data_IF_244191211187
#
_entry.id   IF_244191211187
#
_cell.length_a   1.000
_cell.length_b   1.000
_cell.length_c   1.000
_cell.angle_alpha   90.00
_cell.angle_beta   90.00
_cell.angle_gamma   90.00
#
_symmetry.space_group_name_H-M   'P 1'
#
loop_
_entity.id
_entity.type
_entity.pdbx_description
1 polymer ?
#
# COMPACT_ATOMS: atom_id res chain seq x y z
N UNK A 1 29.22 23.55 24.24
CA UNK A 1 28.37 24.27 23.45
C UNK A 1 27.43 23.41 22.54
N UNK A 2 26.04 23.67 22.70
CA UNK A 2 24.86 22.84 21.86
C UNK A 2 25.28 22.31 20.58
N UNK A 3 25.21 20.98 20.15
CA UNK A 3 25.54 20.21 18.84
C UNK A 3 24.00 19.79 18.28
N UNK A 4 23.19 20.64 19.03
CA UNK A 4 21.78 20.18 18.79
C UNK A 4 21.11 21.15 17.98
N UNK A 5 21.23 20.68 16.35
CA UNK A 5 20.65 21.25 15.59
C UNK A 5 19.06 21.64 16.52
N UNK A 6 18.47 23.17 16.37
CA UNK A 6 17.03 23.35 16.59
C UNK A 6 16.32 23.02 15.63
N UNK A 7 16.52 22.64 14.45
CA UNK A 7 16.25 21.69 13.28
C UNK A 7 15.53 20.30 13.51
N UNK A 8 15.16 19.80 13.75
CA UNK A 8 14.30 18.24 13.79
C UNK A 8 15.48 17.34 13.01
N UNK A 9 16.60 17.56 13.38
CA UNK A 9 17.77 16.71 12.61
C UNK A 9 18.71 15.95 13.81
N UNK A 10 18.64 14.77 13.32
CA UNK A 10 20.04 14.11 14.13
C UNK A 10 21.21 14.49 14.19
N UNK A 11 22.15 13.98 15.39
CA UNK A 11 23.29 14.82 15.52
C UNK A 11 24.18 14.91 14.49
N UNK A 12 25.22 15.34 13.99
CA UNK A 12 25.64 15.53 13.15
C UNK A 12 27.10 13.89 13.52
N UNK A 13 27.07 13.35 12.69
CA UNK A 13 27.87 11.84 12.29
C UNK A 13 26.93 10.67 13.37
N UNK A 14 25.60 10.75 13.87
CA UNK A 14 24.54 9.95 14.15
C UNK A 14 24.90 8.58 13.56
N UNK A 15 24.67 7.29 14.67
CA UNK A 15 24.39 6.11 13.43
C UNK A 15 23.48 6.29 12.82
N UNK A 16 23.43 5.38 11.61
CA UNK A 16 22.05 5.32 10.52
C UNK A 16 20.93 5.07 11.17
N UNK A 17 21.09 3.91 12.64
CA UNK A 17 19.73 3.89 13.41
C UNK A 17 18.99 4.71 13.83
N UNK A 18 19.66 5.50 14.46
CA UNK A 18 20.03 6.85 15.23
C UNK A 18 18.54 7.98 14.63
N UNK A 19 19.19 7.73 13.23
CA UNK A 19 18.57 8.81 12.10
C UNK A 19 17.47 8.62 11.76
N UNK A 20 17.52 7.18 11.44
CA UNK A 20 16.06 6.44 10.94
C UNK A 20 14.95 6.74 11.97
N UNK A 21 15.54 5.98 13.04
CA UNK A 21 14.28 6.18 14.46
C UNK A 21 13.91 8.24 14.45
N UNK A 22 14.52 8.94 14.54
CA UNK A 22 14.44 10.43 14.38
C UNK A 22 13.63 10.76 13.40
N UNK A 23 13.81 10.02 12.30
CA UNK A 23 12.80 10.93 11.08
C UNK A 23 11.50 9.93 11.32
N UNK A 24 11.65 8.74 11.95
CA UNK A 24 10.10 7.71 12.33
C UNK A 24 9.57 8.49 12.93
N UNK A 25 9.97 9.06 14.29
CA UNK A 25 9.33 9.80 15.59
C UNK A 25 8.93 11.23 14.30
N UNK A 26 9.27 11.91 13.62
CA UNK A 26 9.10 12.59 13.08
C UNK A 26 7.30 12.39 12.07
N UNK A 27 7.80 11.18 11.58
CA UNK A 27 6.88 10.77 10.23
C UNK A 27 5.42 10.77 11.79
N UNK A 28 5.76 10.22 12.42
CA UNK A 28 4.61 9.86 13.33
C UNK A 28 3.87 10.61 14.18
N UNK A 29 4.54 12.19 14.74
CA UNK A 29 4.26 13.75 14.91
C UNK A 29 2.98 13.61 13.73
N UNK A 30 3.85 13.92 12.88
CA UNK A 30 3.12 13.92 11.34
C UNK A 30 1.72 13.65 11.31
N UNK A 31 1.49 12.70 11.28
CA UNK A 31 0.48 11.36 11.19
C UNK A 31 -0.58 11.49 12.56
N UNK A 32 -0.26 12.38 13.50
CA UNK A 32 -0.91 12.14 14.68
C UNK A 32 -2.20 12.85 14.55
N UNK A 33 -2.54 13.74 13.58
CA UNK A 33 -3.64 14.62 13.49
C UNK A 33 -4.70 13.23 13.11
N UNK A 34 -4.24 12.59 12.14
CA UNK A 34 -4.92 11.65 11.49
C UNK A 34 -5.84 10.26 11.96
N UNK A 35 -4.94 10.19 13.16
CA UNK A 35 -5.37 8.88 14.02
C UNK A 35 -7.26 9.02 14.60
N UNK A 36 -7.47 9.93 14.45
CA UNK A 36 -8.99 10.09 15.02
C UNK A 36 -9.79 10.06 13.72
N UNK A 37 -9.60 11.00 12.75
CA UNK A 37 -10.30 10.50 11.43
C UNK A 37 -10.00 9.70 11.30
N UNK A 38 -8.96 8.49 10.81
CA UNK A 38 -9.26 7.37 10.59
C UNK A 38 -9.91 6.17 11.36
N UNK A 39 -9.88 6.78 12.90
CA UNK A 39 -10.74 5.98 13.78
C UNK A 39 -12.20 5.86 13.63
N UNK A 40 -12.39 7.14 12.92
CA UNK A 40 -13.94 7.43 12.37
C UNK A 40 -13.95 6.40 11.51
N UNK A 41 -13.31 6.57 10.57
CA UNK A 41 -14.04 5.90 9.43
C UNK A 41 -13.59 4.21 9.56
N UNK A 42 -13.40 4.16 10.28
CA UNK A 42 -12.56 1.98 10.50
C UNK A 42 -14.53 2.46 11.26
N UNK A 43 -14.82 3.00 12.28
CA UNK A 43 -15.92 2.78 13.16
C UNK A 43 -17.35 2.82 11.92
N UNK A 44 -17.40 3.69 10.89
CA UNK A 44 -18.46 3.68 9.97
C UNK A 44 -18.29 2.87 8.56
N UNK A 45 -17.03 2.68 8.58
CA UNK A 45 -16.67 2.13 6.86
C UNK A 45 -16.16 1.07 6.85
N UNK A 46 -15.06 0.63 7.61
CA UNK A 46 -13.98 -0.78 7.56
C UNK A 46 -14.19 -0.83 8.93
N UNK A 47 -15.12 -1.69 9.58
CA UNK A 47 -14.96 -1.80 10.87
C UNK A 47 -14.06 -2.61 11.46
N UNK A 48 -13.39 -3.87 10.49
CA UNK A 48 -12.38 -4.98 10.30
C UNK A 48 -10.82 -4.58 9.83
N UNK A 49 -10.93 -3.12 9.16
CA UNK A 49 -9.36 -2.70 8.55
C UNK A 49 -8.97 -1.36 10.08
N UNK A 50 -7.92 -1.56 10.06
CA UNK A 50 -7.35 0.01 10.92
C UNK A 50 -6.92 -0.84 12.38
N UNK A 51 -5.19 -0.59 12.64
CA UNK A 51 -4.68 -0.69 13.38
C UNK A 51 -4.21 0.25 14.15
N UNK A 52 -4.70 0.96 15.45
CA UNK A 52 -4.62 2.13 16.26
C UNK A 52 -3.38 1.99 17.49
N UNK A 53 -4.49 0.39 18.40
CA UNK A 53 -3.27 0.61 19.49
C UNK A 53 -3.36 -1.09 19.95
N UNK A 54 -1.63 -1.33 20.55
CA UNK A 54 -1.46 -2.37 20.94
C UNK A 54 -2.41 -3.13 21.91
N UNK A 55 -3.26 -2.67 22.49
CA UNK A 55 -4.07 -3.35 23.55
C UNK A 55 -5.22 -3.92 22.63
N UNK A 56 -5.69 -3.68 21.05
CA UNK A 56 -6.53 -4.16 20.55
C UNK A 56 -6.46 -5.46 19.44
N UNK A 57 -5.16 -6.22 19.81
CA UNK A 57 -4.82 -7.37 19.72
C UNK A 57 -6.17 -8.44 20.04
N UNK A 58 -5.82 -9.74 19.63
CA UNK A 58 -6.81 -10.40 19.86
C UNK A 58 -8.04 -10.47 20.70
N UNK A 59 -8.91 -9.21 20.48
CA UNK A 59 -10.09 -9.29 21.00
C UNK A 59 -11.58 -9.56 19.71
N UNK A 60 -12.49 -10.48 20.11
CA UNK A 60 -13.61 -10.72 19.60
C UNK A 60 -14.61 -9.81 19.71
N UNK A 61 -14.62 -8.41 20.03
CA UNK A 61 -15.53 -7.58 20.21
C UNK A 61 -16.40 -7.08 18.80
N UNK A 62 -17.35 -7.27 19.14
CA UNK A 62 -18.44 -6.24 17.79
C UNK A 62 -18.40 -5.09 17.66
N UNK A 63 -17.31 -5.08 16.08
CA UNK A 63 -17.44 -3.73 15.32
C UNK A 63 -18.04 -3.17 15.06
N UNK A 64 -18.90 -4.10 14.10
CA UNK A 64 -19.96 -3.55 13.16
C UNK A 64 -21.47 -2.71 13.76
N UNK A 65 -21.18 -2.30 15.35
CA UNK A 65 -22.75 -1.59 15.92
C UNK A 65 -22.81 -0.26 15.24
N UNK A 66 -22.04 0.17 14.30
CA UNK A 66 -22.24 1.58 14.49
C UNK A 66 -22.86 2.08 12.79
N UNK A 67 -22.70 1.50 11.82
CA UNK A 67 -23.10 0.89 11.09
C UNK A 67 -24.72 0.60 10.33
N UNK A 68 -25.32 1.53 10.15
CA UNK A 68 -26.67 1.25 9.67
C UNK A 68 -27.87 1.56 8.42
N UNK A 69 -26.53 1.74 7.81
CA UNK A 69 -26.92 1.29 6.45
C UNK A 69 -25.23 0.98 5.63
N UNK A 70 -25.69 0.11 4.72
CA UNK A 70 -24.56 -0.38 3.60
C UNK A 70 -23.71 0.75 2.55
N UNK A 71 -24.65 2.06 2.20
CA UNK A 71 -24.36 2.50 1.40
C UNK A 71 -22.97 3.05 1.33
N UNK A 72 -22.17 4.01 2.52
CA UNK A 72 -21.41 3.53 2.51
C UNK A 72 -19.57 2.51 1.74
N UNK A 73 -20.52 1.34 2.72
CA UNK A 73 -19.61 0.30 2.58
C UNK A 73 -19.54 -0.17 1.11
N UNK A 74 -20.90 0.15 0.56
CA UNK A 74 -20.96 -0.31 -1.10
C UNK A 74 -20.32 0.23 -2.33
N UNK A 75 -20.33 1.99 -1.64
CA UNK A 75 -19.59 2.62 -2.62
C UNK A 75 -17.99 2.57 -2.43
N UNK A 76 -17.80 2.52 -1.53
CA UNK A 76 -16.34 2.10 -1.21
C UNK A 76 -15.74 1.00 -2.10
N UNK A 77 -16.59 -0.07 -2.00
CA UNK A 77 -16.28 -1.23 -2.97
C UNK A 77 -16.31 -1.31 -4.47
N UNK A 78 -17.44 -0.67 -5.22
CA UNK A 78 -17.80 0.28 -6.37
C UNK A 78 -16.32 0.93 -6.65
N UNK A 79 -15.90 1.70 -5.86
CA UNK A 79 -14.45 2.33 -6.06
C UNK A 79 -13.36 1.84 -6.34
N UNK A 80 -13.19 0.47 -5.23
CA UNK A 80 -12.37 -0.23 -5.15
C UNK A 80 -12.16 -0.54 -6.62
N UNK A 81 -12.92 -1.76 -7.06
CA UNK A 81 -13.53 -2.11 -8.21
C UNK A 81 -12.93 -1.37 -9.33
N UNK A 82 -13.45 -0.15 -9.32
CA UNK A 82 -13.57 1.26 -10.60
C UNK A 82 -11.87 1.14 -10.70
N UNK A 83 -11.27 1.87 -9.29
CA UNK A 83 -9.62 2.22 -9.36
C UNK A 83 -8.61 0.55 -10.06
N UNK A 84 -9.08 -0.54 -9.57
CA UNK A 84 -8.45 -1.52 -10.11
C UNK A 84 -8.58 -2.02 -11.58
N UNK A 85 -10.01 -2.12 -12.43
CA UNK A 85 -10.72 -2.02 -13.63
C UNK A 85 -9.86 -0.73 -14.37
N UNK A 86 -9.34 0.75 -13.86
CA UNK A 86 -8.89 1.27 -14.45
C UNK A 86 -7.02 1.35 -14.19
N UNK A 87 -6.67 0.57 -13.40
CA UNK A 87 -4.78 1.08 -13.01
C UNK A 87 -4.61 -0.19 -13.18
N UNK A 88 -5.31 -1.44 -12.84
CA UNK A 88 -4.62 -2.84 -13.17
C UNK A 88 -4.86 -3.78 -12.78
N UNK A 89 -6.40 -3.94 -14.04
CA UNK A 89 -7.15 -4.58 -14.25
C UNK A 89 -6.30 -6.28 -14.69
N UNK A 90 -6.71 -7.29 -13.87
CA UNK A 90 -6.06 -8.35 -14.20
C UNK A 90 -6.44 -9.31 -15.53
N UNK A 91 -7.58 -8.81 -16.40
CA UNK A 91 -8.24 -9.31 -17.23
C UNK A 91 -7.51 -8.54 -18.65
N UNK A 92 -6.56 -7.47 -18.64
CA UNK A 92 -5.71 -6.80 -19.17
C UNK A 92 -4.57 -6.51 -19.00
N UNK A 93 -3.17 -6.46 -20.19
CA UNK A 93 -2.10 -6.04 -19.95
C UNK A 93 -2.57 -4.56 -19.85
N UNK A 94 -1.94 -4.20 -18.46
CA UNK A 94 -2.33 -2.77 -17.73
C UNK A 94 -0.84 -2.23 -18.00
N UNK A 95 0.17 -3.05 -18.40
CA UNK A 95 1.70 -2.07 -18.03
C UNK A 95 2.23 -2.69 -19.57
N UNK A 96 3.59 -2.01 -20.25
CA UNK A 96 4.22 -2.74 -21.09
C UNK A 96 5.78 -2.27 -20.91
N UNK A 97 6.68 -3.16 -20.73
CA UNK A 97 8.19 -2.54 -20.68
C UNK A 97 8.52 -1.68 -21.62
N UNK A 98 9.74 -0.97 -22.12
CA UNK A 98 9.93 -0.28 -23.47
C UNK A 98 11.33 0.39 -22.58
N UNK A 99 12.47 0.45 -23.64
CA UNK A 99 13.68 1.14 -23.40
C UNK A 99 13.24 2.98 -23.69
N UNK A 100 14.20 3.20 -22.85
CA UNK A 100 14.49 5.10 -22.87
C UNK A 100 14.52 5.27 -24.40
N UNK A 101 15.37 4.34 -25.01
CA UNK A 101 15.53 4.77 -26.19
C UNK A 101 14.70 3.87 -27.59
N UNK A 102 14.00 5.25 -28.74
CA UNK A 102 13.42 4.98 -29.90
C UNK A 102 13.95 3.59 -30.50
N UNK A 103 15.19 4.05 -30.83
CA UNK A 103 15.35 3.24 -32.00
C UNK A 103 15.66 1.73 -31.36
N UNK A 104 15.81 1.53 -30.28
CA UNK A 104 15.88 0.10 -29.59
C UNK A 104 14.06 -0.54 -29.55
N UNK A 105 13.66 0.49 -28.95
CA UNK A 105 12.25 0.00 -29.20
C UNK A 105 11.55 -0.28 -30.29
N UNK A 106 12.36 0.23 -31.49
CA UNK A 106 11.64 -0.56 -32.93
C UNK A 106 12.75 -1.58 -33.52
N UNK A 107 13.49 -1.90 -32.84
CA UNK A 107 14.26 -3.10 -33.12
C UNK A 107 13.52 -4.19 -32.69
N UNK A 108 13.12 -5.17 -33.65
CA UNK A 108 12.34 -6.29 -33.76
C UNK A 108 12.97 -7.32 -32.18
N UNK A 109 14.16 -7.84 -32.12
CA UNK A 109 14.41 -8.69 -31.39
C UNK A 109 14.56 -7.73 -29.66
N UNK A 110 14.38 -6.70 -29.81
CA UNK A 110 14.43 -6.25 -28.54
C UNK A 110 12.80 -6.12 -27.57
N UNK A 111 11.87 -5.48 -28.94
CA UNK A 111 10.58 -5.42 -28.58
C UNK A 111 10.17 -6.83 -28.63
N UNK A 112 10.66 -7.92 -29.31
CA UNK A 112 10.28 -9.60 -28.89
C UNK A 112 10.59 -9.66 -27.42
N UNK A 113 11.73 -9.88 -26.80
CA UNK A 113 11.99 -10.06 -25.48
C UNK A 113 11.15 -8.96 -24.55
N UNK A 114 11.13 -7.56 -24.94
CA UNK A 114 10.44 -6.95 -23.61
C UNK A 114 8.97 -7.31 -23.78
N UNK A 115 8.30 -7.46 -24.56
CA UNK A 115 6.92 -8.64 -24.61
C UNK A 115 7.12 -9.80 -23.88
N UNK A 116 8.16 -10.73 -23.99
CA UNK A 116 8.11 -11.50 -23.28
C UNK A 116 8.52 -11.53 -21.76
N UNK A 117 9.08 -10.87 -21.20
CA UNK A 117 9.69 -10.37 -20.10
C UNK A 117 7.98 -10.03 -19.35
N UNK A 118 7.28 -9.04 -19.94
CA UNK A 118 5.89 -8.32 -19.64
C UNK A 118 4.99 -9.42 -19.29
N UNK A 119 4.96 -10.55 -20.33
CA UNK A 119 4.11 -11.78 -19.99
C UNK A 119 4.73 -12.10 -18.56
N UNK A 120 5.84 -12.41 -18.64
CA UNK A 120 6.60 -13.11 -17.64
C UNK A 120 6.39 -13.07 -15.83
N UNK A 121 6.19 -11.26 -16.27
CA UNK A 121 6.11 -10.57 -15.12
C UNK A 121 4.26 -10.49 -14.84
N UNK A 122 3.76 -10.37 -15.73
CA UNK A 122 1.93 -10.86 -15.49
C UNK A 122 1.82 -12.20 -14.96
N UNK A 123 2.32 -13.25 -15.22
CA UNK A 123 2.14 -14.58 -14.93
C UNK A 123 2.44 -14.56 -13.09
N UNK A 124 3.37 -14.17 -13.22
CA UNK A 124 4.01 -13.64 -11.22
C UNK A 124 3.04 -13.09 -10.72
N UNK A 125 2.06 -12.28 -11.29
CA UNK A 125 1.21 -11.21 -10.80
C UNK A 125 0.23 -12.23 -10.39
N UNK A 126 -0.38 -12.61 -11.42
CA UNK A 126 -1.41 -13.70 -11.44
C UNK A 126 -1.55 -14.63 -10.64
N UNK A 127 -0.02 -15.58 -10.85
CA UNK A 127 0.42 -16.62 -9.67
C UNK A 127 0.17 -16.14 -8.04
N UNK A 128 0.61 -14.98 -7.80
CA UNK A 128 0.84 -14.43 -6.28
C UNK A 128 -0.69 -13.75 -6.38
N UNK A 129 -0.38 -13.04 -5.01
CA UNK A 129 -1.47 -12.62 -4.30
C UNK A 129 -1.79 -11.50 -4.73
N UNK A 130 -0.56 -10.88 -5.45
CA UNK A 130 -0.75 -9.70 -6.09
C UNK A 130 -2.29 -8.31 -6.28
N UNK A 131 -3.13 -9.19 -7.25
CA UNK A 131 -4.27 -8.53 -7.32
C UNK A 131 -4.93 -8.41 -6.31
N UNK A 132 -5.30 -9.46 -5.32
CA UNK A 132 -5.80 -9.85 -4.55
C UNK A 132 -5.34 -8.02 -3.32
N UNK A 133 -4.04 -8.14 -2.84
CA UNK A 133 -3.43 -6.81 -2.58
C UNK A 133 -4.09 -5.52 -3.19
N UNK A 134 -3.25 -5.60 -4.14
CA UNK A 134 -3.98 -4.05 -5.41
C UNK A 134 -5.41 -3.55 -4.51
N UNK A 135 -6.18 -4.44 -4.97
CA UNK A 135 -7.54 -4.32 -4.73
C UNK A 135 -7.84 -3.99 -2.74
N UNK A 136 -7.74 -4.61 -2.26
CA UNK A 136 -7.35 -4.31 -0.90
C UNK A 136 -6.82 -2.87 -0.55
N UNK A 137 -5.65 -2.36 -1.46
CA UNK A 137 -4.86 -0.92 -1.46
C UNK A 137 -5.70 -0.33 -1.76
N UNK A 138 -6.67 -0.60 -2.86
CA UNK A 138 -7.72 0.41 -3.62
C UNK A 138 -8.78 0.70 -2.30
N UNK A 139 -9.28 -0.11 -1.76
CA UNK A 139 -9.96 0.07 -0.63
C UNK A 139 -9.72 1.06 0.76
N UNK A 140 -7.93 0.80 1.14
CA UNK A 140 -7.30 1.77 1.54
C UNK A 140 -7.71 3.23 1.58
N UNK A 141 -7.07 3.28 0.24
CA UNK A 141 -6.63 4.43 -0.52
C UNK A 141 -8.45 5.36 -0.51
N UNK A 142 -9.19 4.97 -0.92
CA UNK A 142 -10.47 5.15 -0.78
C UNK A 142 -10.81 5.85 0.47
N UNK A 143 -10.01 4.63 0.93
CA UNK A 143 -11.11 5.12 2.86
C UNK A 143 -9.65 6.21 3.72
N UNK A 144 -8.69 5.65 3.60
CA UNK A 144 -7.76 5.95 4.55
C UNK A 144 -7.03 7.40 3.79
N UNK A 145 -7.28 7.25 2.42
CA UNK A 145 -6.00 8.33 1.74
C UNK A 145 -4.47 7.58 1.79
N UNK A 146 -4.28 6.30 2.05
CA UNK A 146 -3.24 5.92 2.31
C UNK A 146 -2.95 4.49 2.08
N UNK A 147 -2.21 3.85 1.54
CA UNK A 147 -2.48 2.50 1.61
C UNK A 147 -0.84 1.97 1.20
N UNK A 148 -0.38 0.93 2.30
CA UNK A 148 1.06 0.31 1.65
C UNK A 148 1.05 -1.36 2.12
N UNK A 149 2.19 -1.99 1.26
CA UNK A 149 2.16 -3.23 1.18
C UNK A 149 3.77 -3.40 1.60
N UNK A 150 3.95 -4.72 1.94
CA UNK A 150 5.71 -5.18 1.66
C UNK A 150 5.10 -6.47 1.05
N UNK A 151 6.47 -5.91 -0.01
CA UNK A 151 7.01 -7.64 -1.15
C UNK A 151 7.79 -7.98 -0.61
N UNK A 152 7.87 -9.78 -0.21
CA UNK A 152 8.63 -10.51 0.23
C UNK A 152 9.10 -11.67 -1.28
N UNK A 153 9.94 -11.72 -1.28
CA UNK A 153 10.10 -13.53 -2.13
C UNK A 153 9.09 -13.94 -1.47
N UNK A 154 8.87 -15.47 -2.23
CA UNK A 154 8.13 -16.63 -1.29
C UNK A 154 8.24 -18.07 -2.77
N UNK A 155 8.61 -18.69 -2.12
CA UNK A 155 9.26 -20.10 -3.06
C UNK A 155 8.35 -20.65 -4.02
N UNK A 156 7.24 -20.42 -3.70
CA UNK A 156 6.10 -21.17 -4.05
C UNK A 156 5.20 -20.29 -5.45
N UNK A 157 5.35 -19.19 -5.29
CA UNK A 157 4.38 -18.32 -5.89
C UNK A 157 5.35 -17.05 -6.45
N UNK A 158 6.59 -17.16 -6.16
CA UNK A 158 7.87 -16.23 -6.59
C UNK A 158 7.83 -14.86 -5.48
N UNK A 159 6.53 -14.26 -5.28
CA UNK A 159 6.21 -13.07 -4.50
C UNK A 159 5.36 -13.64 -3.23
N UNK A 160 5.07 -12.51 -2.82
CA UNK A 160 3.97 -12.40 -1.90
C UNK A 160 3.86 -10.56 -1.20
N UNK A 161 2.94 -10.78 -1.40
CA UNK A 161 2.20 -8.87 -0.53
C UNK A 161 1.80 -8.88 0.57
N UNK A 162 2.20 -8.13 1.66
CA UNK A 162 1.71 -8.66 2.97
C UNK A 162 0.95 -6.91 2.88
N UNK A 163 0.07 -6.79 2.89
CA UNK A 163 -0.43 -5.34 2.95
C UNK A 163 -0.92 -5.35 4.24
N UNK A 164 -0.42 -3.82 4.68
CA UNK A 164 -0.89 -3.41 5.81
C UNK A 164 -2.05 -2.25 5.93
N UNK A 165 -2.66 -2.31 6.98
CA UNK A 165 -3.87 -1.33 7.09
C UNK A 165 -3.55 -0.55 7.50
N UNK A 166 -4.31 0.59 7.70
CA UNK A 166 -3.94 1.83 8.44
C UNK A 166 -3.53 1.70 9.84
N UNK A 167 -2.62 2.54 10.66
CA UNK A 167 -2.48 2.66 11.30
C UNK A 167 -0.98 1.26 12.18
N UNK A 168 -0.74 0.05 11.26
CA UNK A 168 0.17 -0.61 11.66
C UNK A 168 1.64 0.27 11.25
#
# INVERSE_FOLDING_TARGET
>A
MSEYPGDNRSYKNAPQRDRLFTRWGQLKSERASWFAHWQEITSYLLPRNGRYFRQDRDKGWRRHNNIYDNTGTRSLRTLGAGMMAGATSPARQWFRLATPDPELNSYQPVKLWLDDVTKRMQLVFQKSNTYRTLHQMYEELGAFGTAATIIMPDFNQVIHHYPLTCGE
#
